data_IF_027570614607
#
_entry.id   IF_027570614607
#
_cell.length_a   1.000
_cell.length_b   1.000
_cell.length_c   1.000
_cell.angle_alpha   90.00
_cell.angle_beta   90.00
_cell.angle_gamma   90.00
#
_symmetry.space_group_name_H-M   'P 1'
#
loop_
_entity.id
_entity.type
_entity.pdbx_description
1 polymer ?
#
# COMPACT_ATOMS: atom_id res chain seq x y z
N UNK A 1 44.46 -32.68 42.49
CA UNK A 1 44.47 -31.71 41.34
C UNK A 1 43.42 -32.10 39.97
N UNK A 2 42.60 -31.95 39.96
CA UNK A 2 41.66 -31.77 39.00
C UNK A 2 40.51 -30.70 38.79
N UNK A 3 40.99 -29.57 38.72
CA UNK A 3 40.38 -28.18 39.10
C UNK A 3 40.80 -26.95 37.97
N UNK A 4 41.68 -27.84 37.08
CA UNK A 4 42.38 -26.82 35.99
C UNK A 4 41.04 -27.05 34.47
N UNK A 5 40.32 -27.64 34.24
CA UNK A 5 39.79 -28.46 32.77
C UNK A 5 38.39 -27.74 32.94
N UNK A 6 37.87 -27.00 34.10
CA UNK A 6 36.41 -26.51 34.01
C UNK A 6 36.43 -25.03 33.02
N UNK A 7 37.81 -24.51 33.41
CA UNK A 7 37.72 -22.83 33.09
C UNK A 7 38.03 -22.94 31.27
N UNK A 8 38.73 -23.95 30.41
CA UNK A 8 38.85 -24.05 29.70
C UNK A 8 37.43 -24.37 28.86
N UNK A 9 37.09 -25.37 29.06
CA UNK A 9 35.43 -25.88 28.56
C UNK A 9 34.49 -24.68 28.74
N UNK A 10 34.43 -23.29 29.82
CA UNK A 10 34.11 -22.46 29.61
C UNK A 10 34.51 -21.41 28.72
N UNK A 11 35.36 -21.08 28.20
CA UNK A 11 35.76 -20.48 26.73
C UNK A 11 35.54 -20.95 25.49
N UNK A 12 35.33 -22.46 25.57
CA UNK A 12 34.69 -22.81 24.54
C UNK A 12 33.57 -23.09 23.55
N UNK A 13 32.51 -22.67 25.22
CA UNK A 13 31.13 -22.09 25.06
C UNK A 13 30.85 -20.94 24.98
N UNK A 14 31.97 -20.26 24.85
CA UNK A 14 31.94 -18.66 24.57
C UNK A 14 32.03 -18.79 23.40
N UNK A 15 32.69 -19.52 22.54
CA UNK A 15 32.60 -19.08 20.62
C UNK A 15 31.82 -19.90 20.07
N UNK A 16 30.28 -20.87 20.58
CA UNK A 16 29.60 -21.62 20.47
C UNK A 16 28.65 -20.65 19.90
N UNK A 17 28.65 -20.11 18.91
CA UNK A 17 27.20 -19.28 17.96
C UNK A 17 25.69 -19.67 18.91
N UNK A 18 25.42 -20.64 19.28
CA UNK A 18 24.11 -21.23 20.00
C UNK A 18 23.87 -20.02 21.26
N UNK A 19 25.27 -20.29 21.77
CA UNK A 19 24.91 -19.67 23.27
C UNK A 19 24.92 -18.16 22.61
N UNK A 20 25.86 -17.57 22.40
CA UNK A 20 26.03 -16.38 21.28
C UNK A 20 24.97 -15.82 21.48
N UNK A 21 24.35 -16.02 20.28
CA UNK A 21 22.69 -15.54 19.58
C UNK A 21 21.78 -16.35 20.41
N UNK A 22 22.04 -17.17 21.62
CA UNK A 22 20.99 -17.25 22.57
C UNK A 22 20.71 -16.61 23.97
N UNK A 23 22.14 -15.53 23.89
CA UNK A 23 22.05 -14.73 25.18
C UNK A 23 21.64 -13.28 24.47
N UNK A 24 22.32 -13.04 23.08
CA UNK A 24 21.88 -11.81 22.45
C UNK A 24 20.02 -11.67 22.39
N UNK A 25 19.63 -12.68 21.98
CA UNK A 25 18.46 -12.70 21.20
C UNK A 25 17.69 -12.18 22.90
N UNK A 26 17.66 -12.64 23.88
CA UNK A 26 17.32 -12.31 25.14
C UNK A 26 17.83 -11.40 25.55
N UNK A 27 18.25 -10.37 25.66
CA UNK A 27 18.93 -9.20 25.84
C UNK A 27 17.82 -8.21 24.94
N UNK A 28 18.09 -8.41 23.85
CA UNK A 28 17.29 -7.69 22.17
C UNK A 28 15.45 -7.54 23.03
N UNK A 29 15.03 -9.05 22.99
CA UNK A 29 14.05 -9.43 23.52
C UNK A 29 13.18 -8.61 24.69
N UNK A 30 14.04 -8.94 25.79
CA UNK A 30 13.54 -8.09 26.97
C UNK A 30 13.82 -6.73 26.45
N UNK A 31 14.73 -5.76 25.83
CA UNK A 31 14.79 -4.11 25.55
C UNK A 31 13.37 -3.84 24.74
N UNK A 32 12.54 -5.05 23.68
CA UNK A 32 11.77 -5.20 22.76
C UNK A 32 10.69 -4.84 23.82
N UNK A 33 10.33 -5.62 24.83
CA UNK A 33 9.10 -5.81 26.00
C UNK A 33 8.75 -4.64 26.77
N UNK A 34 10.21 -4.19 26.51
CA UNK A 34 10.20 -2.38 28.24
C UNK A 34 9.57 -1.78 27.04
N UNK A 35 10.02 -1.42 25.67
CA UNK A 35 10.07 -0.81 24.76
C UNK A 35 8.02 -0.67 24.57
N UNK A 36 7.57 -1.91 24.36
CA UNK A 36 6.03 -1.89 24.25
C UNK A 36 5.21 -1.94 25.62
N UNK A 37 6.00 -2.26 26.78
CA UNK A 37 5.20 -1.97 28.22
C UNK A 37 5.13 0.05 28.51
N UNK A 38 6.26 0.40 28.45
CA UNK A 38 7.00 1.68 28.31
C UNK A 38 7.34 2.75 26.98
N UNK A 39 6.53 3.05 25.93
CA UNK A 39 7.04 3.85 25.07
C UNK A 39 7.63 4.34 25.05
N UNK A 40 7.69 5.24 26.03
CA UNK A 40 8.41 6.62 26.63
C UNK A 40 10.11 6.16 27.15
N UNK A 41 10.60 4.76 27.58
CA UNK A 41 11.86 4.25 27.91
C UNK A 41 12.48 4.80 27.35
N UNK A 42 13.09 4.26 26.01
CA UNK A 42 13.69 4.57 25.32
C UNK A 42 13.63 5.90 24.19
N UNK A 43 12.65 6.68 24.60
CA UNK A 43 13.08 7.88 24.13
C UNK A 43 13.79 8.57 24.33
N UNK A 44 15.24 9.03 23.40
CA UNK A 44 16.23 10.09 24.05
C UNK A 44 15.23 10.73 24.67
N UNK A 45 16.25 11.58 25.53
CA UNK A 45 16.04 12.95 26.20
C UNK A 45 16.51 13.96 25.86
N UNK A 46 16.77 14.11 24.16
CA UNK A 46 17.50 15.27 23.44
C UNK A 46 16.42 15.84 22.54
N UNK A 47 15.04 16.68 23.08
CA UNK A 47 14.50 17.46 22.33
C UNK A 47 15.40 18.01 21.12
N UNK A 48 15.85 17.73 20.07
CA UNK A 48 16.08 18.63 19.12
C UNK A 48 16.10 17.94 17.56
N UNK A 49 15.19 18.16 16.75
CA UNK A 49 15.23 17.75 15.41
C UNK A 49 14.68 16.66 15.33
N UNK A 50 12.98 16.03 14.73
CA UNK A 50 12.03 16.84 14.60
C UNK A 50 10.75 17.44 15.28
N UNK A 51 9.81 17.80 14.73
CA UNK A 51 8.57 18.23 14.92
C UNK A 51 7.73 17.12 14.20
N UNK A 52 8.17 15.74 14.25
CA UNK A 52 7.39 15.13 13.76
C UNK A 52 5.82 14.56 14.45
N UNK A 53 4.75 15.62 14.45
CA UNK A 53 3.81 15.32 14.43
C UNK A 53 3.71 13.72 15.39
N UNK A 54 2.48 13.05 15.89
CA UNK A 54 2.26 12.04 16.27
C UNK A 54 1.16 11.29 15.34
N UNK A 55 0.92 12.02 13.78
CA UNK A 55 0.06 11.50 12.15
C UNK A 55 1.54 11.49 11.37
N UNK A 56 2.85 12.05 11.49
CA UNK A 56 3.43 11.59 10.07
C UNK A 56 4.11 10.07 9.56
N UNK A 57 2.88 9.46 9.28
CA UNK A 57 3.18 8.31 8.94
C UNK A 57 3.78 8.34 7.30
N UNK A 58 4.59 8.23 7.35
CA UNK A 58 5.55 8.51 6.10
C UNK A 58 4.37 7.82 4.78
N UNK A 59 3.95 8.64 3.90
CA UNK A 59 2.50 8.54 3.09
C UNK A 59 3.06 7.75 1.61
N UNK A 60 4.93 7.24 1.54
CA UNK A 60 4.95 7.00 0.23
C UNK A 60 5.77 8.21 -0.71
N UNK A 61 5.55 8.89 -0.43
CA UNK A 61 5.50 10.71 -1.14
C UNK A 61 6.53 11.20 -0.53
N UNK A 62 7.80 11.64 -1.65
CA UNK A 62 8.52 12.57 -1.09
C UNK A 62 8.20 13.96 -1.38
N UNK A 63 7.97 14.97 -0.39
CA UNK A 63 7.98 16.26 -0.70
C UNK A 63 9.29 17.16 0.18
N UNK A 64 9.60 18.08 -0.69
CA UNK A 64 9.19 18.40 -1.95
C UNK A 64 10.54 17.29 -2.68
N UNK A 65 10.21 17.09 -3.70
CA UNK A 65 11.10 16.26 -4.79
C UNK A 65 12.25 17.06 -5.17
N UNK A 66 13.49 16.30 -5.23
CA UNK A 66 14.86 17.21 -5.72
C UNK A 66 14.79 17.87 -7.19
N UNK A 67 13.86 17.01 -7.95
CA UNK A 67 14.24 17.57 -9.26
C UNK A 67 12.29 17.70 -9.77
N UNK A 68 12.08 18.01 -10.64
CA UNK A 68 10.51 18.30 -11.24
C UNK A 68 10.55 16.84 -11.73
N UNK A 69 9.51 16.20 -11.98
CA UNK A 69 8.59 14.93 -12.18
C UNK A 69 8.73 15.03 -13.34
N UNK A 70 9.15 14.23 -14.43
CA UNK A 70 9.45 13.70 -16.35
C UNK A 70 8.64 12.58 -16.35
N UNK A 71 7.80 12.12 -16.82
CA UNK A 71 7.33 10.49 -17.25
C UNK A 71 7.78 10.45 -18.83
N UNK A 72 8.98 9.65 -18.53
CA UNK A 72 9.59 9.58 -19.77
C UNK A 72 8.99 8.12 -20.52
N UNK A 73 8.25 7.77 -20.19
CA UNK A 73 6.83 6.00 -21.04
C UNK A 73 5.88 6.42 -20.39
N UNK A 74 4.88 5.78 -20.67
CA UNK A 74 3.53 5.76 -20.78
C UNK A 74 3.06 3.88 -21.56
N UNK A 75 2.26 3.34 -19.95
CA UNK A 75 1.94 1.81 -20.49
C UNK A 75 0.84 2.19 -20.58
N UNK A 76 -0.29 1.87 -21.68
CA UNK A 76 -1.22 2.05 -22.23
C UNK A 76 -1.93 0.61 -22.05
N UNK A 77 -2.93 0.29 -21.27
CA UNK A 77 -3.23 -0.97 -21.32
C UNK A 77 -5.19 -0.85 -21.55
N UNK A 78 -5.33 -1.07 -22.73
CA UNK A 78 -6.42 -1.75 -23.45
C UNK A 78 -7.26 -2.67 -22.79
N UNK A 79 -8.13 -3.21 -21.74
CA UNK A 79 -8.90 -4.06 -21.24
C UNK A 79 -9.90 -4.07 -21.41
N UNK A 80 -10.44 -5.40 -22.48
CA UNK A 80 -11.48 -5.50 -22.95
C UNK A 80 -12.58 -5.45 -21.72
N UNK A 81 -13.70 -4.41 -21.16
CA UNK A 81 -14.78 -4.38 -20.34
C UNK A 81 -14.23 -3.52 -19.07
N UNK A 82 -13.09 -2.88 -19.13
CA UNK A 82 -12.90 -1.64 -18.41
C UNK A 82 -13.31 -0.25 -18.69
N UNK A 83 -13.96 0.66 -17.38
CA UNK A 83 -14.73 1.92 -18.06
C UNK A 83 -13.46 2.52 -18.29
N UNK A 84 -13.72 3.51 -19.99
CA UNK A 84 -13.20 4.45 -20.69
C UNK A 84 -12.53 5.32 -20.10
N UNK A 85 -11.08 5.79 -20.32
CA UNK A 85 -11.27 7.17 -19.67
C UNK A 85 -12.15 8.55 -19.99
N UNK A 86 -12.86 8.15 -20.90
CA UNK A 86 -14.05 9.06 -21.67
C UNK A 86 -15.06 8.47 -20.68
N UNK A 87 -15.52 7.71 -19.98
CA UNK A 87 -16.16 7.08 -18.97
C UNK A 87 -16.08 7.68 -17.80
N UNK A 88 -14.70 7.55 -17.41
CA UNK A 88 -14.64 7.71 -15.51
C UNK A 88 -14.39 9.15 -15.41
N UNK A 89 -14.05 10.29 -15.90
CA UNK A 89 -13.32 11.58 -15.88
C UNK A 89 -14.89 12.45 -16.17
N UNK A 90 -15.69 12.25 -17.18
CA UNK A 90 -16.86 13.08 -17.57
C UNK A 90 -18.24 12.77 -17.09
N UNK A 91 -18.47 13.10 -15.76
CA UNK A 91 -20.24 12.74 -15.71
C UNK A 91 -21.06 13.10 -16.48
N UNK A 92 -21.78 12.36 -16.91
CA UNK A 92 -23.17 12.44 -17.73
C UNK A 92 -24.23 12.30 -17.30
N UNK A 93 -24.89 14.07 -17.01
CA UNK A 93 -25.94 14.12 -15.84
C UNK A 93 -26.73 13.54 -16.77
N UNK A 94 -27.16 13.92 -18.34
CA UNK A 94 -28.50 13.19 -19.21
C UNK A 94 -28.55 11.83 -19.08
N UNK A 95 -27.23 11.10 -19.16
CA UNK A 95 -27.66 9.40 -19.10
C UNK A 95 -27.65 9.18 -17.81
N UNK A 96 -27.28 9.83 -16.75
CA UNK A 96 -27.95 9.30 -15.36
C UNK A 96 -29.25 9.62 -14.93
N UNK A 97 -30.17 10.68 -16.02
CA UNK A 97 -31.84 10.84 -15.82
C UNK A 97 -32.49 9.88 -16.83
N UNK A 98 -31.77 9.03 -17.71
CA UNK A 98 -32.40 8.38 -18.48
C UNK A 98 -32.25 6.71 -18.27
N UNK A 99 -31.16 6.50 -16.63
CA UNK A 99 -31.45 5.38 -16.60
C UNK A 99 -32.28 4.89 -16.07
N UNK A 100 -32.73 3.37 -17.16
CA UNK A 100 -33.35 2.84 -16.79
C UNK A 100 -34.78 2.68 -17.96
N UNK A 101 -34.79 3.96 -18.64
CA UNK A 101 -35.81 4.21 -19.49
C UNK A 101 -35.56 3.46 -21.03
N UNK A 102 -36.13 3.16 -21.92
CA UNK A 102 -36.16 2.98 -22.91
C UNK A 102 -35.39 3.65 -23.84
N UNK A 103 -34.52 2.97 -25.04
CA UNK A 103 -33.27 3.59 -25.68
C UNK A 103 -34.66 5.00 -26.73
N UNK A 104 -34.46 5.97 -26.75
CA UNK A 104 -34.60 7.12 -27.33
C UNK A 104 -34.83 6.96 -28.84
N UNK A 105 -35.99 6.75 -29.86
CA UNK A 105 -35.88 6.87 -31.09
C UNK A 105 -34.88 7.27 -32.28
N UNK A 106 -34.44 8.37 -31.79
CA UNK A 106 -33.47 8.88 -32.43
C UNK A 106 -31.73 8.75 -32.35
N UNK A 107 -31.93 7.93 -31.33
CA UNK A 107 -30.61 6.89 -32.01
C UNK A 107 -30.61 5.55 -32.05
N UNK A 108 -32.12 4.98 -32.15
CA UNK A 108 -32.12 3.62 -32.98
C UNK A 108 -32.48 3.73 -34.17
N UNK A 109 -33.07 4.63 -35.05
CA UNK A 109 -33.27 4.79 -35.96
C UNK A 109 -32.36 4.60 -36.99
N UNK A 110 -31.85 3.38 -38.20
CA UNK A 110 -31.59 3.63 -38.93
C UNK A 110 -30.00 2.90 -38.94
N UNK A 111 -29.65 2.70 -37.65
CA UNK A 111 -28.63 2.10 -37.23
C UNK A 111 -28.67 0.42 -37.13
N UNK A 112 -28.10 -0.48 -37.61
CA UNK A 112 -27.29 -1.62 -37.40
C UNK A 112 -27.18 -2.08 -36.34
N UNK A 113 -27.68 -2.25 -35.12
CA UNK A 113 -26.67 -2.76 -34.07
C UNK A 113 -26.62 -4.39 -34.29
N UNK A 114 -25.83 -4.64 -34.49
CA UNK A 114 -25.93 -5.75 -34.95
C UNK A 114 -25.38 -7.25 -33.72
N UNK A 115 -25.43 -6.44 -32.36
CA UNK A 115 -25.80 -7.43 -31.17
C UNK A 115 -27.21 -6.97 -30.78
N UNK A 116 -27.28 -6.43 -30.74
CA UNK A 116 -28.41 -5.64 -29.87
C UNK A 116 -30.09 -5.96 -30.44
N UNK A 117 -30.21 -6.42 -31.92
CA UNK A 117 -31.08 -7.03 -32.67
C UNK A 117 -32.18 -7.99 -32.00
N UNK A 118 -33.10 -7.74 -31.51
CA UNK A 118 -34.59 -8.68 -30.53
C UNK A 118 -34.60 -7.95 -29.25
N UNK A 119 -33.63 -7.34 -28.52
CA UNK A 119 -33.39 -6.98 -27.02
C UNK A 119 -33.91 -5.97 -27.10
N UNK A 120 -34.47 -5.80 -25.88
CA UNK A 120 -35.14 -4.58 -24.81
C UNK A 120 -33.46 -3.51 -24.77
N UNK A 121 -34.05 -2.75 -25.52
CA UNK A 121 -32.95 -1.56 -25.30
C UNK A 121 -33.01 -0.57 -24.29
N UNK A 122 -32.18 -0.46 -23.10
CA UNK A 122 -32.29 0.39 -21.97
C UNK A 122 -31.06 1.44 -21.93
N UNK A 123 -31.36 2.50 -21.24
CA UNK A 123 -30.21 3.11 -21.22
C UNK A 123 -29.73 2.80 -19.75
N UNK A 124 -27.96 2.69 -19.28
CA UNK A 124 -27.02 2.51 -18.66
C UNK A 124 -27.04 3.66 -18.30
N UNK A 125 -27.23 4.30 -17.16
CA UNK A 125 -26.39 5.38 -16.65
C UNK A 125 -24.29 5.14 -16.20
N UNK A 126 -24.11 6.26 -15.88
CA UNK A 126 -22.75 5.72 -15.49
C UNK A 126 -22.60 5.32 -14.17
N UNK A 127 -21.40 4.48 -14.86
CA UNK A 127 -21.04 3.25 -13.27
C UNK A 127 -20.06 3.76 -12.34
#
# INVERSE_FOLDING_TARGET
>A
MKSTNAIGQLAALQQSRRIFLGRASKGLGALALASLLQPTLLRASGQAASKGSSGDRWTGVVNPLHFPARAKRVIWLTMAGGPSHLETFDPKPQLGKLHGEPMPESFTKGKQVAQLQGQKLVCFGPQ
#
